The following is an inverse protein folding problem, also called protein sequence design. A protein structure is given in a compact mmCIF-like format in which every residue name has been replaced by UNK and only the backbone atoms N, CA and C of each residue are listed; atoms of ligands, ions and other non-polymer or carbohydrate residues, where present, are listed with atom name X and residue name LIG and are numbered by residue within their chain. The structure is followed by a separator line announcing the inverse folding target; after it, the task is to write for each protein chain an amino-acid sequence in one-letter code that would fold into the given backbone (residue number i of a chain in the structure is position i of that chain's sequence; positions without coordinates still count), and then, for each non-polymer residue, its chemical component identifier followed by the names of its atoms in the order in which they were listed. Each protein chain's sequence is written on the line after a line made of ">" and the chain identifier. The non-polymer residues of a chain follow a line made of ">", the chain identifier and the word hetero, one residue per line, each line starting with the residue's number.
data_IF_658780016469
#
_entry.id   IF_658780016469
#
_cell.length_a   1.000
_cell.length_b   1.000
_cell.length_c   1.000
_cell.angle_alpha   90.00
_cell.angle_beta   90.00
_cell.angle_gamma   90.00
#
_symmetry.space_group_name_H-M   'P 1'
#
loop_
_entity.id
_entity.type
_entity.pdbx_description
1 polymer ?
#
# COMPACT_ATOMS: atom_id res chain seq x y z
N UNK A 1 30.35 -11.86 21.52
CA UNK A 1 29.78 -11.55 20.15
C UNK A 1 28.16 -11.28 19.88
N UNK A 2 27.59 -10.07 20.65
CA UNK A 2 25.80 -9.97 20.54
C UNK A 2 25.09 -9.67 19.43
N UNK A 3 24.83 -10.74 18.79
CA UNK A 3 24.24 -9.75 17.46
C UNK A 3 22.77 -8.88 17.98
N UNK A 4 23.07 -8.21 17.02
CA UNK A 4 22.05 -6.50 17.29
C UNK A 4 20.41 -7.37 17.26
N UNK A 5 19.90 -6.40 18.31
CA UNK A 5 18.14 -7.63 18.20
C UNK A 5 17.46 -6.78 16.25
N UNK A 6 17.24 -8.32 15.65
CA UNK A 6 16.54 -7.92 14.44
C UNK A 6 15.65 -6.82 13.58
N UNK A 7 15.95 -5.88 13.94
CA UNK A 7 15.29 -4.48 12.91
C UNK A 7 16.06 -4.71 11.60
N UNK A 8 17.13 -4.45 11.57
CA UNK A 8 17.86 -4.36 9.75
C UNK A 8 17.44 -5.12 8.21
N UNK A 9 17.07 -6.41 9.46
CA UNK A 9 17.19 -7.64 8.29
C UNK A 9 15.31 -7.79 8.15
N UNK A 10 14.36 -6.90 8.95
CA UNK A 10 12.95 -6.74 8.15
C UNK A 10 12.74 -5.78 7.84
N UNK A 11 13.12 -4.38 7.93
CA UNK A 11 12.87 -3.05 7.38
C UNK A 11 13.75 -3.18 5.70
N UNK A 12 14.72 -3.89 5.87
CA UNK A 12 15.40 -4.30 4.04
C UNK A 12 14.22 -5.54 3.56
N UNK A 13 13.59 -6.08 4.10
CA UNK A 13 12.35 -6.97 3.74
C UNK A 13 11.16 -6.17 3.22
N UNK A 14 10.78 -4.96 3.53
CA UNK A 14 10.01 -4.09 3.58
C UNK A 14 10.03 -3.41 2.17
N UNK A 15 11.57 -2.71 2.77
CA UNK A 15 12.40 -1.27 1.66
C UNK A 15 12.01 -1.70 0.50
N UNK A 16 12.93 -2.75 0.53
CA UNK A 16 13.92 -3.56 -1.16
C UNK A 16 12.73 -3.61 -2.08
N UNK A 17 11.94 -4.88 -2.01
CA UNK A 17 10.51 -5.29 -2.42
C UNK A 17 9.56 -4.02 -2.68
N UNK A 18 9.55 -3.21 -1.97
CA UNK A 18 8.47 -2.00 -1.71
C UNK A 18 9.00 -0.69 -3.03
N UNK A 19 10.43 -0.67 -2.85
CA UNK A 19 11.08 -0.08 -4.44
C UNK A 19 11.25 -0.86 -5.38
N UNK A 20 11.54 -2.15 -5.51
CA UNK A 20 11.50 -2.95 -6.61
C UNK A 20 9.90 -2.85 -7.57
N UNK A 21 8.78 -3.50 -6.64
CA UNK A 21 7.61 -2.53 -7.20
C UNK A 21 6.97 -1.96 -7.70
N UNK A 22 7.65 -0.38 -7.03
CA UNK A 22 7.63 0.89 -7.75
C UNK A 22 8.68 1.32 -8.91
N UNK A 23 9.78 0.63 -9.31
CA UNK A 23 10.81 0.49 -10.35
C UNK A 23 10.18 -0.09 -11.35
N UNK A 24 9.51 -1.49 -10.88
CA UNK A 24 8.68 -2.19 -12.27
C UNK A 24 7.75 -1.46 -12.52
N UNK A 25 6.55 -0.37 -11.86
CA UNK A 25 5.65 0.32 -12.06
C UNK A 25 6.53 1.43 -13.28
N UNK A 26 7.54 2.46 -12.27
CA UNK A 26 8.16 3.33 -13.25
C UNK A 26 8.78 2.77 -14.36
N UNK A 27 9.22 1.96 -14.85
CA UNK A 27 9.92 1.19 -16.09
C UNK A 27 8.64 0.98 -16.89
N UNK A 28 7.60 0.76 -16.28
CA UNK A 28 6.91 0.05 -17.49
C UNK A 28 6.12 1.19 -18.01
N UNK A 29 5.80 2.29 -17.36
CA UNK A 29 5.24 3.59 -17.72
C UNK A 29 5.91 4.37 -18.33
N UNK A 30 7.13 4.54 -18.38
CA UNK A 30 8.41 5.16 -19.39
C UNK A 30 8.14 4.46 -20.25
N UNK A 31 8.31 3.23 -20.15
CA UNK A 31 8.36 2.17 -22.03
C UNK A 31 6.96 2.52 -22.35
N UNK A 32 5.87 2.90 -22.23
CA UNK A 32 4.22 3.16 -22.48
C UNK A 32 4.70 4.75 -23.42
N UNK A 33 4.82 5.54 -22.37
CA UNK A 33 5.16 6.64 -23.50
C UNK A 33 6.29 6.72 -23.54
N UNK A 34 7.19 6.15 -24.33
CA UNK A 34 8.01 6.23 -24.98
C UNK A 34 7.72 4.92 -26.44
N UNK A 35 6.78 4.69 -26.51
CA UNK A 35 6.48 3.80 -27.79
C UNK A 35 4.98 3.96 -28.14
N UNK A 36 4.12 4.87 -27.67
CA UNK A 36 2.81 5.21 -28.22
C UNK A 36 2.48 6.41 -27.54
N UNK A 37 1.32 6.97 -28.37
CA UNK A 37 0.78 8.37 -28.42
C UNK A 37 -0.25 8.27 -27.66
N UNK A 38 -0.45 9.58 -27.08
CA UNK A 38 -1.80 9.24 -26.07
C UNK A 38 -2.87 8.77 -26.46
N UNK A 39 -4.04 8.30 -25.81
CA UNK A 39 -5.70 7.25 -26.15
C UNK A 39 -5.18 6.12 -27.49
N UNK A 40 -3.75 5.88 -27.79
CA UNK A 40 -3.47 4.51 -28.63
C UNK A 40 -3.62 3.12 -27.92
N UNK A 41 -4.51 2.26 -28.48
CA UNK A 41 -5.30 0.71 -27.64
C UNK A 41 -4.49 0.09 -28.96
N UNK A 42 -3.90 -0.96 -28.11
CA UNK A 42 -3.08 -1.86 -28.87
C UNK A 42 -3.56 -3.40 -27.85
N UNK A 43 -4.68 -4.25 -28.86
CA UNK A 43 -4.79 -5.12 -28.37
C UNK A 43 -3.49 -6.45 -28.06
N UNK A 44 -3.72 -6.80 -26.59
CA UNK A 44 -2.64 -8.09 -25.93
C UNK A 44 -4.10 -9.34 -26.15
N UNK A 45 -5.08 -9.32 -25.98
CA UNK A 45 -5.58 -10.70 -26.11
C UNK A 45 -7.45 -9.96 -26.78
N UNK A 46 -7.72 -10.03 -27.89
CA UNK A 46 -8.58 -9.84 -28.80
C UNK A 46 -9.97 -9.77 -27.92
N UNK A 47 -10.63 -8.10 -27.72
CA UNK A 47 -11.64 -7.80 -27.41
C UNK A 47 -11.71 -7.71 -25.69
N UNK A 48 -10.66 -8.35 -25.21
CA UNK A 48 -10.51 -8.40 -23.93
C UNK A 48 -9.11 -7.96 -23.01
N UNK A 49 -8.26 -7.73 -23.53
CA UNK A 49 -7.01 -7.07 -22.78
C UNK A 49 -6.02 -6.00 -23.95
N UNK A 50 -6.00 -5.13 -23.25
CA UNK A 50 -5.92 -3.96 -23.72
C UNK A 50 -4.21 -2.99 -23.27
N UNK A 51 -3.16 -2.53 -24.14
CA UNK A 51 -2.30 -1.87 -23.63
C UNK A 51 -2.85 -0.17 -24.33
N UNK A 52 -3.45 0.37 -23.19
CA UNK A 52 -3.99 1.83 -23.87
C UNK A 52 -3.58 3.00 -23.18
N UNK A 53 -2.67 3.79 -23.52
CA UNK A 53 -1.79 5.00 -23.25
C UNK A 53 -2.77 5.59 -22.91
N UNK A 54 -3.40 6.07 -21.40
CA UNK A 54 -3.85 7.29 -21.02
C UNK A 54 -3.62 8.00 -20.47
N UNK A 55 -2.86 9.11 -20.03
CA UNK A 55 -2.67 10.36 -19.19
C UNK A 55 -3.44 10.78 -18.08
N UNK A 56 -3.32 10.57 -16.86
CA UNK A 56 -4.47 10.73 -16.15
C UNK A 56 -3.57 11.95 -14.89
N UNK A 57 -4.26 13.51 -15.81
CA UNK A 57 -3.69 14.44 -14.49
C UNK A 57 -4.59 14.82 -13.40
N UNK A 58 -5.81 14.29 -13.27
CA UNK A 58 -6.60 14.61 -11.81
C UNK A 58 -6.90 13.25 -11.54
N UNK A 59 -6.80 12.13 -11.49
CA UNK A 59 -7.61 11.35 -10.72
C UNK A 59 -6.98 10.28 -10.02
N UNK A 60 -7.28 10.44 -9.09
CA UNK A 60 -7.36 9.80 -7.63
C UNK A 60 -7.10 8.30 -7.88
N UNK A 61 -8.36 8.02 -8.47
CA UNK A 61 -9.07 6.78 -9.07
C UNK A 61 -10.32 6.85 -10.30
N UNK A 62 -10.41 6.06 -10.80
CA UNK A 62 -11.63 5.93 -11.90
C UNK A 62 -12.54 6.45 -11.32
N UNK A 63 -13.13 6.36 -9.71
CA UNK A 63 -14.08 7.08 -9.64
C UNK A 63 -14.20 8.45 -9.58
N UNK A 64 -13.20 9.28 -9.21
CA UNK A 64 -13.17 10.82 -9.05
C UNK A 64 -12.32 11.17 -10.24
N UNK A 65 -12.72 11.46 -11.52
CA UNK A 65 -12.03 11.99 -12.67
C UNK A 65 -11.50 13.26 -12.53
N UNK A 66 -12.41 14.09 -11.97
CA UNK A 66 -11.89 15.36 -11.92
C UNK A 66 -11.98 16.46 -10.54
N UNK A 67 -11.19 15.48 -9.66
CA UNK A 67 -10.85 16.44 -8.76
C UNK A 67 -10.35 17.84 -8.67
N UNK A 68 -10.77 19.04 -7.86
CA UNK A 68 -10.45 20.44 -7.82
C UNK A 68 -8.46 20.01 -6.93
N UNK A 69 -7.87 21.12 -7.28
CA UNK A 69 -6.15 20.55 -7.44
C UNK A 69 -5.64 20.97 -5.94
N UNK A 70 -6.87 21.22 -5.06
CA UNK A 70 -6.63 20.94 -3.45
C UNK A 70 -6.86 19.75 -3.05
N UNK A 71 -7.95 18.63 -3.83
CA UNK A 71 -7.96 17.96 -3.61
C UNK A 71 -6.76 16.78 -4.36
N UNK A 72 -6.32 17.17 -5.09
CA UNK A 72 -5.19 16.28 -5.66
C UNK A 72 -3.81 16.26 -4.73
N UNK A 73 -3.57 17.59 -4.25
CA UNK A 73 -2.54 18.02 -3.39
C UNK A 73 -2.67 17.16 -1.96
N UNK A 74 -4.14 17.37 -1.52
CA UNK A 74 -4.29 16.53 -0.58
C UNK A 74 -4.45 14.75 -0.56
N UNK A 75 -4.89 14.19 -1.65
CA UNK A 75 -4.53 12.84 -2.14
C UNK A 75 -3.22 12.51 -1.89
N UNK A 76 -1.99 13.39 -2.71
CA UNK A 76 -0.24 13.59 -2.72
C UNK A 76 -0.08 13.10 -1.26
N UNK A 77 -0.42 14.07 -0.42
CA UNK A 77 0.06 14.15 1.00
C UNK A 77 -0.42 12.58 1.38
N UNK A 78 -1.60 12.42 1.48
CA UNK A 78 -2.24 10.96 2.16
C UNK A 78 -1.29 10.08 1.86
N UNK A 79 -1.17 10.07 0.63
CA UNK A 79 -0.03 8.98 -0.19
C UNK A 79 1.40 9.03 0.70
N UNK A 80 1.47 9.99 0.86
CA UNK A 80 2.99 10.04 1.58
C UNK A 80 2.80 9.67 3.26
N UNK A 81 1.85 10.11 4.03
CA UNK A 81 1.24 9.93 5.62
C UNK A 81 0.78 8.14 5.38
N UNK A 82 0.26 7.48 4.50
CA UNK A 82 -0.16 6.11 4.29
C UNK A 82 1.00 5.26 4.28
N UNK A 83 2.05 5.97 3.43
CA UNK A 83 3.50 5.11 2.97
C UNK A 83 4.44 5.29 4.27
N UNK A 84 4.71 6.40 5.43
CA UNK A 84 5.59 6.46 5.78
C UNK A 84 4.50 5.66 7.49
N UNK A 85 3.18 5.75 7.74
CA UNK A 85 2.39 4.85 8.91
C UNK A 85 2.50 3.00 8.47
N UNK A 86 2.77 2.92 7.56
CA UNK A 86 2.76 1.69 6.54
C UNK A 86 3.64 0.40 7.61
N UNK A 87 4.76 0.43 7.82
CA UNK A 87 6.00 -0.32 8.75
C UNK A 87 5.37 -0.05 9.57
N UNK A 88 5.30 1.15 10.88
CA UNK A 88 4.81 1.69 12.24
C UNK A 88 4.19 0.35 12.10
N UNK A 89 2.54 0.24 11.74
CA UNK A 89 1.43 -0.05 11.67
C UNK A 89 1.30 -1.97 11.69
N UNK A 90 2.41 -1.93 10.55
CA UNK A 90 2.55 -3.29 10.18
C UNK A 90 3.36 -4.17 11.30
N UNK A 91 4.64 -3.37 11.77
CA UNK A 91 5.43 -3.49 13.47
C UNK A 91 4.15 -4.41 14.42
N UNK A 92 3.71 -3.26 14.57
CA UNK A 92 2.60 -3.24 15.82
C UNK A 92 1.66 -4.53 15.61
N UNK A 93 1.31 -4.07 14.76
CA UNK A 93 -0.04 -5.63 14.11
C UNK A 93 0.72 -6.76 14.45
N UNK A 94 2.30 -6.93 14.45
CA UNK A 94 3.25 -8.30 13.90
C UNK A 94 3.61 -8.73 15.60
N UNK A 95 3.53 -7.53 16.40
CA UNK A 95 3.76 -7.73 18.08
C UNK A 95 2.36 -8.55 18.43
N UNK A 96 1.73 -7.90 17.90
CA UNK A 96 -0.02 -8.52 18.75
C UNK A 96 0.00 -9.49 18.59
N UNK A 97 0.26 -10.14 17.41
CA UNK A 97 0.88 -12.13 17.28
C UNK A 97 -0.25 -11.58 15.98
N UNK A 98 -0.73 -11.00 15.39
CA UNK A 98 -1.41 -10.97 14.10
C UNK A 98 -1.16 -10.89 12.94
N UNK A 99 -0.27 -11.01 12.57
CA UNK A 99 0.67 -11.11 11.38
C UNK A 99 0.75 -12.37 10.75
N UNK A 100 0.03 -12.68 9.60
CA UNK A 100 0.18 -13.97 8.96
C UNK A 100 0.86 -13.91 7.32
N UNK A 101 1.28 -14.73 6.39
CA UNK A 101 1.79 -14.54 4.96
C UNK A 101 1.16 -13.40 4.24
N UNK A 102 -0.54 -13.39 4.24
CA UNK A 102 -1.50 -12.23 3.82
C UNK A 102 -0.97 -10.76 4.21
N UNK A 103 -0.74 -10.73 5.65
CA UNK A 103 -0.66 -9.37 6.02
C UNK A 103 0.89 -8.87 5.50
N UNK A 104 1.78 -9.52 5.04
CA UNK A 104 3.05 -9.16 4.43
C UNK A 104 3.05 -8.88 2.96
N UNK A 105 1.78 -9.70 2.23
CA UNK A 105 1.40 -9.32 0.82
C UNK A 105 0.96 -8.10 1.02
N UNK A 106 0.30 -7.44 2.07
CA UNK A 106 -1.23 -6.40 2.18
C UNK A 106 -0.21 -5.24 2.19
N UNK A 107 0.98 -5.81 3.18
CA UNK A 107 1.88 -4.59 2.91
C UNK A 107 3.23 -4.24 1.70
N UNK A 108 3.52 -5.31 1.30
CA UNK A 108 4.14 -4.96 0.11
C UNK A 108 3.16 -4.29 -0.74
N UNK A 109 2.44 -4.99 -1.22
CA UNK A 109 1.52 -4.52 -2.27
C UNK A 109 0.84 -3.04 -1.96
N UNK A 110 0.18 -2.47 -1.25
CA UNK A 110 0.02 -1.52 -0.53
C UNK A 110 1.35 -0.34 -0.57
N UNK A 111 2.22 -0.51 -0.14
CA UNK A 111 3.11 0.36 0.08
C UNK A 111 3.98 0.65 -1.68
N UNK A 112 4.12 -0.76 -2.43
CA UNK A 112 4.89 -0.40 -3.40
C UNK A 112 3.64 0.00 -4.46
N UNK A 113 2.45 -0.27 -4.76
CA UNK A 113 1.47 0.70 -5.25
C UNK A 113 1.26 2.07 -4.95
N UNK A 114 1.21 2.40 -3.64
CA UNK A 114 1.28 3.68 -3.63
C UNK A 114 2.63 4.59 -3.80
N UNK A 115 4.00 3.85 -3.61
CA UNK A 115 5.07 4.29 -3.54
C UNK A 115 5.15 4.69 -5.04
N UNK A 116 4.56 3.82 -6.01
CA UNK A 116 4.54 4.01 -7.40
C UNK A 116 3.79 4.68 -8.38
N UNK A 117 2.64 5.25 -7.72
CA UNK A 117 1.76 6.11 -8.19
C UNK A 117 2.14 7.74 -7.46
N UNK A 118 3.00 7.62 -6.09
CA UNK A 118 3.56 8.58 -5.57
C UNK A 118 4.88 9.28 -6.90
N UNK A 119 5.73 8.07 -7.62
CA UNK A 119 6.42 8.78 -8.48
C UNK A 119 6.18 9.18 -10.04
N UNK A 120 5.48 9.06 -10.29
CA UNK A 120 4.28 9.59 -11.27
C UNK A 120 4.58 11.48 -11.12
N UNK A 121 3.65 11.39 -9.38
CA UNK A 121 3.55 13.41 -9.17
C UNK A 121 5.05 13.80 -9.10
N UNK A 122 6.53 13.21 -9.63
CA UNK A 122 7.56 14.08 -9.24
C UNK A 122 8.32 13.73 -10.99
N UNK A 123 8.20 12.82 -11.65
CA UNK A 123 8.64 12.71 -12.66
C UNK A 123 7.73 13.41 -13.93
N UNK A 124 6.25 13.46 -13.67
CA UNK A 124 5.66 13.84 -14.64
C UNK A 124 4.52 14.39 -14.24
N UNK A 125 3.58 15.48 -15.25
CA UNK A 125 2.35 16.25 -14.82
C UNK A 125 0.96 15.47 -14.65
N UNK A 126 1.48 13.93 -14.95
CA UNK A 126 -0.31 12.93 -14.83
C UNK A 126 0.66 12.19 -14.59
N UNK A 127 -0.42 11.15 -14.00
CA UNK A 127 -0.30 9.53 -13.71
C UNK A 127 -0.48 8.82 -14.98
N UNK A 128 0.62 7.57 -15.62
CA UNK A 128 0.36 6.75 -16.73
C UNK A 128 -0.30 5.98 -16.52
N UNK A 129 -1.53 5.71 -17.14
CA UNK A 129 -2.42 4.74 -17.20
C UNK A 129 -2.44 4.08 -18.60
N UNK A 130 -2.00 2.49 -18.20
CA UNK A 130 -1.79 1.59 -20.32
C UNK A 130 -2.58 0.59 -19.51
N UNK A 131 -3.12 -0.21 -18.63
CA UNK A 131 -3.74 -1.40 -18.51
C UNK A 131 -5.08 -1.38 -18.78
N UNK A 132 -5.79 -1.84 -19.90
CA UNK A 132 -7.34 -1.75 -20.03
C UNK A 132 -8.34 -3.13 -20.07
N UNK A 133 -9.23 -3.36 -19.32
CA UNK A 133 -9.87 -4.28 -19.81
C UNK A 133 -10.93 -4.31 -20.26
N UNK A 134 -11.17 -4.80 -21.63
CA UNK A 134 -12.13 -4.58 -22.12
C UNK A 134 -12.65 -2.78 -22.37
N UNK A 135 -14.14 -2.85 -22.09
CA UNK A 135 -13.89 -0.94 -21.56
C UNK A 135 -14.24 -1.01 -20.28
N UNK A 136 -13.35 -1.19 -19.80
CA UNK A 136 -13.19 -0.82 -18.18
C UNK A 136 -12.34 0.69 -18.41
N UNK A 137 -12.53 1.21 -17.27
CA UNK A 137 -10.84 2.37 -16.65
C UNK A 137 -9.59 1.56 -17.06
N UNK A 138 -8.83 2.52 -17.66
CA UNK A 138 -7.31 2.22 -17.69
C UNK A 138 -6.52 2.09 -15.62
N UNK A 139 -6.04 1.58 -16.16
CA UNK A 139 -5.11 1.26 -14.52
C UNK A 139 -3.37 1.24 -14.44
N UNK A 140 -2.88 0.87 -13.79
CA UNK A 140 -0.98 0.73 -14.16
C UNK A 140 -0.95 -0.44 -13.19
N UNK A 141 0.32 -0.88 -13.18
CA UNK A 141 0.74 -1.54 -12.26
C UNK A 141 0.63 -1.46 -10.89
N UNK A 142 1.19 -0.29 -10.18
CA UNK A 142 0.99 0.39 -9.51
C UNK A 142 -0.54 0.33 -8.73
N UNK A 143 -1.67 0.27 -9.50
CA UNK A 143 -2.97 0.05 -9.06
C UNK A 143 -3.31 -1.81 -8.89
N UNK A 144 -2.88 -2.40 -9.68
CA UNK A 144 -2.47 -3.69 -9.63
C UNK A 144 -2.02 -4.39 -8.47
N UNK A 145 -0.78 -3.67 -7.98
CA UNK A 145 -0.06 -3.54 -6.54
C UNK A 145 -0.88 -3.79 -5.38
N UNK A 146 -1.86 -2.51 -5.54
CA UNK A 146 -2.60 -2.06 -4.23
C UNK A 146 -3.37 -2.54 -4.41
N UNK A 147 -4.23 -2.81 -5.73
CA UNK A 147 -5.26 -4.19 -5.59
C UNK A 147 -5.15 -5.38 -5.34
N UNK A 148 -4.05 -6.59 -5.30
CA UNK A 148 -3.70 -7.42 -4.71
C UNK A 148 -3.40 -7.36 -3.17
N UNK A 149 -2.60 -6.12 -2.97
CA UNK A 149 -2.18 -5.57 -1.46
C UNK A 149 -3.80 -6.24 -0.61
N UNK A 150 -5.03 -4.72 -1.55
CA UNK A 150 -6.10 -4.57 -0.38
C UNK A 150 -6.75 -6.45 -0.16
N UNK A 151 -6.75 -7.10 -1.45
CA UNK A 151 -7.26 -8.23 -1.23
C UNK A 151 -6.60 -9.29 -0.57
N UNK A 152 -5.34 -8.95 -0.60
CA UNK A 152 -4.28 -9.92 0.87
C UNK A 152 -4.92 -9.33 1.75
N UNK A 153 -5.40 -8.11 2.43
CA UNK A 153 -5.36 -7.67 3.84
C UNK A 153 -7.07 -7.93 4.48
N UNK A 154 -7.82 -8.10 2.96
CA UNK A 154 -9.26 -8.64 3.24
C UNK A 154 -9.18 -10.23 3.36
N UNK A 155 -8.42 -11.39 3.18
CA UNK A 155 -7.73 -12.16 3.31
C UNK A 155 -7.18 -12.82 4.83
N UNK A 156 -6.45 -11.79 5.27
CA UNK A 156 -6.03 -11.70 6.44
C UNK A 156 -7.13 -11.34 7.58
N UNK A 157 -7.86 -10.39 7.38
CA UNK A 157 -8.81 -10.08 8.40
C UNK A 157 -10.52 -11.15 8.46
N UNK A 158 -10.33 -11.68 6.83
CA UNK A 158 -11.29 -13.23 7.10
C UNK A 158 -11.00 -14.19 7.67
N UNK A 159 -9.46 -14.36 7.91
CA UNK A 159 -8.65 -15.67 7.91
C UNK A 159 -8.56 -15.40 9.40
N UNK A 160 -8.75 -14.42 10.40
CA UNK A 160 -8.77 -14.17 11.56
C UNK A 160 -10.70 -14.21 12.17
N UNK A 161 -11.06 -13.81 11.44
CA UNK A 161 -12.39 -13.70 11.95
C UNK A 161 -13.25 -15.06 12.10
N UNK A 162 -12.74 -15.85 10.76
CA UNK A 162 -12.68 -17.45 10.58
C UNK A 162 -11.94 -18.21 12.28
N UNK A 163 -10.98 -17.50 12.84
CA UNK A 163 -10.42 -18.39 13.77
C UNK A 163 -10.78 -17.74 14.85
N UNK A 164 -11.77 -16.27 15.08
CA UNK A 164 -12.04 -15.79 16.55
C UNK A 164 -13.21 -16.96 17.36
N UNK A 165 -14.01 -17.57 16.40
CA UNK A 165 -15.07 -17.91 16.73
C UNK A 165 -16.17 -16.79 16.46
N UNK A 166 -17.21 -17.22 15.92
CA UNK A 166 -18.70 -16.37 16.34
C UNK A 166 -18.80 -16.32 17.96
N UNK A 167 -17.80 -15.90 19.08
CA UNK A 167 -18.13 -15.33 20.55
C UNK A 167 -18.07 -13.69 20.37
N UNK A 168 -19.44 -13.28 20.31
CA UNK A 168 -19.52 -11.83 20.59
C UNK A 168 -19.25 -11.20 22.16
N UNK A 169 -18.43 -10.71 22.44
CA UNK A 169 -18.33 -10.58 23.47
C UNK A 169 -18.53 -9.59 24.47
N UNK A 170 -19.61 -9.43 25.44
CA UNK A 170 -20.51 -8.21 25.81
C UNK A 170 -19.66 -7.17 26.15
N UNK A 171 -20.65 -6.18 26.11
CA UNK A 171 -19.94 -4.60 26.26
C UNK A 171 -18.91 -4.05 26.43
N UNK A 172 -19.08 -4.34 27.83
CA UNK A 172 -17.80 -4.75 28.79
C UNK A 172 -16.77 -5.51 28.56
N UNK A 173 -16.61 -6.29 27.78
CA UNK A 173 -15.57 -7.07 27.54
C UNK A 173 -14.63 -6.32 26.14
N UNK A 174 -15.78 -5.76 25.21
CA UNK A 174 -15.15 -5.21 24.31
C UNK A 174 -14.65 -3.98 24.62
N UNK A 175 -15.22 -3.22 25.92
CA UNK A 175 -14.53 -2.06 26.26
C UNK A 175 -12.99 -1.75 26.59
N UNK A 176 -12.93 -2.95 28.05
CA UNK A 176 -11.93 -3.66 28.23
C UNK A 176 -10.86 -3.98 27.28
N UNK A 177 -11.02 -4.38 26.18
CA UNK A 177 -10.32 -4.82 25.15
C UNK A 177 -9.66 -3.67 24.20
N UNK A 178 -10.81 -3.32 23.75
CA UNK A 178 -10.53 -1.37 23.73
C UNK A 178 -8.97 -1.14 24.28
N UNK A 179 -9.64 -0.68 25.60
CA UNK A 179 -8.74 0.11 26.89
C UNK A 179 -7.29 -0.57 26.62
N UNK A 180 -7.07 -1.79 26.88
CA UNK A 180 -6.20 -2.99 26.46
C UNK A 180 -5.25 -1.98 25.11
N UNK A 181 -6.07 -2.51 24.02
CA UNK A 181 -5.33 -1.99 22.85
C UNK A 181 -4.62 -0.75 22.80
N UNK A 182 -5.84 0.11 23.24
CA UNK A 182 -4.81 1.79 23.19
C UNK A 182 -3.83 1.68 24.34
N UNK A 183 -4.10 1.14 25.09
CA UNK A 183 -2.88 0.97 25.98
C UNK A 183 -1.44 0.33 25.58
N UNK A 184 -1.77 -0.86 25.07
CA UNK A 184 -0.66 -1.21 24.10
C UNK A 184 -0.03 -0.24 22.90
N UNK A 185 -0.95 0.29 22.14
CA UNK A 185 -0.72 1.19 21.14
C UNK A 185 0.45 2.40 21.61
N UNK A 186 -0.33 3.24 22.62
CA UNK A 186 0.43 3.94 23.37
C UNK A 186 1.95 3.67 24.12
N UNK A 187 1.92 2.57 24.43
CA UNK A 187 3.33 1.85 24.77
C UNK A 187 4.14 2.00 23.78
N UNK A 188 3.60 0.91 22.39
CA UNK A 188 4.13 1.20 21.40
C UNK A 188 4.52 2.02 20.83
N UNK A 189 3.68 2.94 20.43
CA UNK A 189 4.11 4.45 19.98
C UNK A 189 5.46 5.10 20.79
N UNK A 190 5.45 5.43 22.32
CA UNK A 190 6.32 5.65 22.70
C UNK A 190 7.45 5.08 23.00
N UNK A 191 7.79 3.65 22.75
CA UNK A 191 9.10 2.25 22.25
C UNK A 191 9.39 3.51 20.91
N UNK A 192 8.67 3.26 20.02
CA UNK A 192 9.07 3.69 19.05
C UNK A 192 9.01 4.76 18.29
N UNK A 193 8.98 5.82 18.78
CA UNK A 193 9.55 7.40 18.47
C UNK A 193 10.26 7.76 19.37
N UNK A 194 10.33 7.34 20.66
CA UNK A 194 11.39 7.67 21.86
C UNK A 194 12.55 6.86 22.40
N UNK A 195 12.76 5.77 20.90
CA UNK A 195 13.98 4.99 21.42
C UNK A 195 14.81 5.25 22.29
N UNK A 196 14.82 4.46 23.56
CA UNK A 196 15.05 4.48 24.81
C UNK A 196 16.92 4.50 24.88
N UNK A 197 17.39 5.41 24.62
CA UNK A 197 18.72 5.35 24.62
C UNK A 197 20.07 4.91 25.67
N UNK A 198 18.85 4.00 26.44
CA UNK A 198 19.49 3.67 27.74
C UNK A 198 19.83 2.14 27.79
N UNK A 199 19.54 1.57 26.25
CA UNK A 199 20.09 0.26 26.21
C UNK A 199 21.47 0.02 25.49
N UNK A 200 22.59 1.28 25.66
CA UNK A 200 24.01 1.22 24.96
C UNK A 200 24.64 0.92 25.92
N UNK A 201 24.65 0.99 26.79
CA UNK A 201 25.39 0.08 28.68
C UNK A 201 25.57 -0.91 28.19
#
# INVERSE_FOLDING_TARGET
>A
MSEKPGRPKIVSFWLLPTFCLALVDQLTKAFVRSTQLPDCRIPIVDDLLFITFIPNYRGFSWFVPDLPQWAAVSFFFLRILLLLLAFPLFSFYREQGFAGCWSRIALLGLSGGILGNLLDGLFTPYTTDFIQIGHSPSANLADLFAFIGLVALAAEGFGRWRRSGFNRPGLEALWKQSCERKRAFGAFLKSYVFQDKSRQE
#
